data_IF_486421702027
#
_entry.id   IF_486421702027
#
_cell.length_a   1.000
_cell.length_b   1.000
_cell.length_c   1.000
_cell.angle_alpha   90.00
_cell.angle_beta   90.00
_cell.angle_gamma   90.00
#
_symmetry.space_group_name_H-M   'P 1'
#
loop_
_entity.id
_entity.type
_entity.pdbx_description
1 polymer ?
#
# COMPACT_ATOMS: atom_id res chain seq x y z
N UNK A 1 7.00 -11.53 1.22
CA UNK A 1 6.71 -11.49 3.03
C UNK A 1 7.93 -12.20 3.27
N UNK A 2 8.84 -11.98 4.02
CA UNK A 2 9.97 -12.70 5.43
C UNK A 2 9.62 -13.71 5.98
N UNK A 3 10.27 -14.95 5.94
CA UNK A 3 10.41 -16.02 6.62
C UNK A 3 9.94 -15.27 8.32
N UNK A 4 10.84 -14.73 8.73
CA UNK A 4 10.77 -13.85 9.50
C UNK A 4 9.81 -13.21 10.38
N UNK A 5 9.34 -12.70 9.28
CA UNK A 5 7.62 -11.78 9.77
C UNK A 5 6.39 -12.95 9.71
N UNK A 6 6.93 -13.80 9.38
CA UNK A 6 6.22 -14.93 9.85
C UNK A 6 5.73 -15.34 10.97
N UNK A 7 7.32 -15.93 10.94
CA UNK A 7 7.30 -16.28 12.95
C UNK A 7 7.23 -15.39 13.83
N UNK A 8 7.21 -13.88 13.55
CA UNK A 8 6.94 -12.82 14.33
C UNK A 8 5.27 -12.89 14.26
N UNK A 9 4.90 -13.59 13.80
CA UNK A 9 2.99 -13.20 13.59
C UNK A 9 2.59 -11.87 12.28
N UNK A 10 3.14 -11.56 11.78
CA UNK A 10 2.96 -10.68 10.63
C UNK A 10 2.52 -11.87 9.64
N UNK A 11 1.37 -12.30 9.39
CA UNK A 11 0.86 -12.86 8.00
C UNK A 11 0.24 -11.84 7.42
N UNK A 12 -0.15 -12.13 5.95
CA UNK A 12 -1.40 -11.23 5.39
C UNK A 12 -1.58 -12.55 4.55
N UNK A 13 -2.70 -12.31 4.70
CA UNK A 13 -3.75 -13.36 3.73
C UNK A 13 -3.86 -13.05 2.58
N UNK A 14 -3.53 -13.89 1.98
CA UNK A 14 -3.58 -13.86 -0.19
C UNK A 14 -5.00 -13.80 -0.34
N UNK A 15 -5.60 -14.83 0.81
CA UNK A 15 -6.98 -14.39 -0.18
C UNK A 15 -7.98 -14.08 1.24
N UNK A 16 -8.54 -12.45 0.97
CA UNK A 16 -8.95 -11.84 2.63
C UNK A 16 -10.78 -12.70 2.47
N UNK A 17 -11.42 -13.11 1.80
CA UNK A 17 -12.60 -14.37 1.49
C UNK A 17 -12.65 -15.12 1.98
N UNK A 18 -11.71 -15.78 1.75
CA UNK A 18 -11.67 -17.37 2.66
C UNK A 18 -11.04 -17.27 3.75
N UNK A 19 -10.18 -16.47 4.09
CA UNK A 19 -9.80 -15.81 5.52
C UNK A 19 -11.03 -15.79 5.76
N UNK A 20 -11.96 -14.63 5.61
CA UNK A 20 -13.30 -13.82 6.61
C UNK A 20 -14.24 -15.45 6.88
N UNK A 21 -14.35 -16.11 6.12
CA UNK A 21 -14.89 -17.56 5.74
C UNK A 21 -14.87 -18.52 7.34
N UNK A 22 -13.13 -18.58 7.01
CA UNK A 22 -12.67 -19.80 8.27
C UNK A 22 -12.88 -18.79 9.69
N UNK A 23 -12.69 -17.51 9.55
CA UNK A 23 -13.55 -16.61 10.73
C UNK A 23 -14.60 -16.97 11.56
N UNK A 24 -15.01 -16.56 10.39
CA UNK A 24 -17.05 -16.54 10.97
C UNK A 24 -17.38 -18.20 11.32
N UNK A 25 -16.45 -19.01 10.77
CA UNK A 25 -16.60 -20.59 10.85
C UNK A 25 -16.49 -20.60 12.95
N UNK A 26 -15.49 -19.68 13.26
CA UNK A 26 -14.78 -19.71 13.74
C UNK A 26 -13.77 -21.23 14.52
N UNK A 27 -13.35 -21.49 13.16
CA UNK A 27 -12.46 -22.41 13.11
C UNK A 27 -10.56 -21.62 13.12
N UNK A 28 -10.85 -20.78 13.12
CA UNK A 28 -9.73 -19.60 13.38
C UNK A 28 -10.19 -18.39 14.03
N UNK A 29 -9.44 -18.06 15.12
CA UNK A 29 -9.65 -16.63 15.58
C UNK A 29 -9.32 -15.17 15.24
N UNK A 30 -7.60 -15.47 14.50
CA UNK A 30 -6.86 -14.31 13.94
C UNK A 30 -5.52 -15.04 13.19
N UNK A 31 -5.76 -13.93 11.93
CA UNK A 31 -4.40 -14.58 10.49
C UNK A 31 -2.90 -14.29 11.75
N UNK A 32 -2.02 -15.45 11.28
CA UNK A 32 -0.67 -15.11 12.03
C UNK A 32 -0.28 -16.04 13.00
N UNK A 33 -1.62 -16.19 13.96
CA UNK A 33 -0.75 -17.42 14.91
C UNK A 33 -0.72 -18.85 14.67
N UNK A 34 -1.08 -19.34 13.84
CA UNK A 34 -1.48 -20.36 13.47
C UNK A 34 -0.33 -21.17 13.38
N UNK A 35 0.80 -20.87 12.83
CA UNK A 35 2.33 -21.43 13.06
C UNK A 35 2.89 -21.24 14.05
N UNK A 36 2.85 -20.18 15.17
CA UNK A 36 3.68 -20.34 16.49
C UNK A 36 2.30 -21.66 17.42
N UNK A 37 1.54 -21.52 17.15
CA UNK A 37 0.75 -22.76 17.56
C UNK A 37 1.14 -24.17 17.72
N UNK A 38 1.54 -24.46 16.10
CA UNK A 38 2.07 -25.66 15.43
C UNK A 38 3.14 -25.98 16.32
N UNK A 39 4.10 -24.56 16.12
CA UNK A 39 5.85 -24.73 16.79
C UNK A 39 5.68 -25.36 18.45
N UNK A 40 5.07 -24.41 19.14
CA UNK A 40 4.79 -24.53 20.54
C UNK A 40 4.07 -26.06 21.12
N UNK A 41 3.17 -25.91 20.19
CA UNK A 41 2.24 -27.38 20.37
C UNK A 41 3.51 -28.92 19.91
N UNK A 42 4.32 -28.60 19.13
CA UNK A 42 5.47 -29.66 19.04
C UNK A 42 6.39 -29.75 19.99
N UNK A 43 6.41 -28.56 20.35
CA UNK A 43 7.72 -28.27 21.64
C UNK A 43 7.03 -28.90 23.05
N UNK A 44 5.59 -28.71 22.89
CA UNK A 44 4.77 -29.11 24.40
C UNK A 44 4.93 -30.51 24.33
N UNK A 45 4.86 -31.18 23.14
CA UNK A 45 5.05 -33.10 23.61
C UNK A 45 6.02 -33.33 23.08
N UNK A 46 7.43 -32.61 23.11
CA UNK A 46 8.89 -33.29 23.11
C UNK A 46 9.39 -33.81 21.72
N UNK A 47 8.60 -32.87 20.67
CA UNK A 47 8.63 -33.11 18.83
C UNK A 47 9.54 -32.51 18.38
N UNK A 48 10.58 -32.83 17.50
CA UNK A 48 11.42 -31.76 16.83
C UNK A 48 10.35 -30.29 16.47
N UNK A 49 10.82 -28.66 16.19
CA UNK A 49 10.01 -28.24 15.38
C UNK A 49 10.00 -28.14 13.77
N UNK A 50 8.20 -27.79 13.43
CA UNK A 50 8.26 -28.02 11.68
C UNK A 50 9.39 -27.73 11.27
N UNK A 51 9.78 -28.01 10.27
CA UNK A 51 10.82 -27.15 9.38
C UNK A 51 9.49 -26.61 8.26
N UNK A 52 10.07 -25.00 8.12
CA UNK A 52 9.27 -24.48 7.05
C UNK A 52 10.16 -23.57 6.57
N UNK A 53 9.56 -23.77 5.52
CA UNK A 53 10.68 -22.68 4.10
C UNK A 53 9.69 -22.84 3.01
N UNK A 54 9.93 -21.17 2.39
CA UNK A 54 9.20 -20.64 1.40
C UNK A 54 10.11 -20.52 0.36
N UNK A 55 9.39 -20.93 -0.74
CA UNK A 55 10.05 -21.38 -1.89
C UNK A 55 9.53 -21.03 -3.25
N UNK A 56 9.48 -19.27 -3.51
CA UNK A 56 8.45 -18.29 -4.35
C UNK A 56 7.77 -18.27 -4.20
N UNK A 57 6.38 -18.43 -4.95
CA UNK A 57 4.85 -18.75 -4.38
C UNK A 57 4.93 -20.03 -3.38
N UNK A 58 5.83 -20.92 -3.21
CA UNK A 58 4.78 -22.02 -2.27
C UNK A 58 5.51 -22.13 -1.20
N UNK A 59 4.82 -22.25 -0.37
CA UNK A 59 4.96 -22.19 1.54
C UNK A 59 5.20 -24.12 2.32
N UNK A 60 6.36 -24.48 2.40
CA UNK A 60 6.30 -25.76 2.71
C UNK A 60 6.80 -25.84 4.33
N UNK A 61 5.98 -26.86 4.69
CA UNK A 61 5.78 -27.47 6.20
C UNK A 61 6.24 -28.78 6.31
N UNK A 62 6.96 -28.97 6.80
CA UNK A 62 7.73 -30.52 6.79
C UNK A 62 7.42 -30.57 8.61
N UNK A 63 6.47 -31.48 8.80
CA UNK A 63 6.07 -32.45 10.52
C UNK A 63 6.87 -33.36 10.63
N UNK A 64 7.62 -33.28 11.65
CA UNK A 64 8.79 -34.36 11.76
C UNK A 64 7.87 -35.62 12.77
N UNK A 65 7.49 -36.88 12.85
CA UNK A 65 7.05 -37.65 12.98
C UNK A 65 8.31 -38.86 13.42
N UNK A 66 8.80 -38.66 14.83
CA UNK A 66 9.57 -39.76 15.13
C UNK A 66 8.70 -40.93 15.66
N UNK A 67 8.99 -41.99 14.65
CA UNK A 67 9.10 -43.08 14.71
C UNK A 67 9.90 -44.06 15.32
N UNK A 68 9.74 -45.10 16.28
CA UNK A 68 10.63 -46.18 16.59
C UNK A 68 10.62 -47.01 15.33
N UNK A 69 11.64 -47.47 15.07
CA UNK A 69 11.60 -48.65 13.85
C UNK A 69 10.95 -49.80 14.91
N UNK A 70 10.01 -49.49 14.36
CA UNK A 70 9.18 -51.32 14.84
C UNK A 70 8.78 -52.05 12.99
N UNK A 71 8.69 -53.53 12.82
CA UNK A 71 8.90 -54.06 11.69
C UNK A 71 7.26 -54.20 11.30
N UNK A 72 6.91 -53.24 11.11
CA UNK A 72 5.38 -53.00 10.54
C UNK A 72 5.46 -51.87 9.46
N UNK A 73 6.82 -52.13 8.74
CA UNK A 73 7.04 -52.03 6.88
C UNK A 73 5.80 -52.69 6.37
N UNK A 74 5.65 -53.92 6.84
CA UNK A 74 4.54 -54.97 5.75
C UNK A 74 2.89 -53.89 5.70
N UNK A 75 2.70 -52.70 6.14
CA UNK A 75 2.09 -52.19 6.74
C UNK A 75 1.77 -50.96 5.54
N UNK A 76 2.90 -50.03 5.65
CA UNK A 76 2.93 -49.42 4.27
C UNK A 76 3.50 -49.78 2.93
N UNK A 77 3.68 -51.22 2.51
CA UNK A 77 4.05 -51.53 1.44
C UNK A 77 2.65 -51.86 0.42
N UNK A 78 1.12 -51.75 1.21
CA UNK A 78 -0.08 -51.67 0.79
C UNK A 78 -0.12 -50.64 0.45
N UNK A 79 0.09 -49.27 0.55
CA UNK A 79 0.04 -48.22 0.14
C UNK A 79 0.72 -48.17 -1.02
N UNK A 80 0.05 -48.91 -2.48
CA UNK A 80 0.29 -48.22 -3.63
C UNK A 80 0.85 -46.82 -3.63
N UNK A 81 1.94 -46.96 -4.29
CA UNK A 81 2.46 -45.35 -5.02
C UNK A 81 1.10 -44.89 -5.62
N UNK A 82 0.74 -43.87 -5.27
CA UNK A 82 -0.36 -43.65 -6.44
C UNK A 82 0.62 -43.32 -8.06
N UNK A 83 -0.17 -43.93 -8.82
CA UNK A 83 0.53 -44.11 -10.17
C UNK A 83 0.62 -42.88 -10.30
N UNK A 84 1.76 -42.28 -10.65
CA UNK A 84 2.04 -41.11 -11.45
C UNK A 84 0.86 -40.79 -12.76
N UNK A 85 0.80 -41.85 -13.07
CA UNK A 85 -0.32 -41.12 -14.57
C UNK A 85 -1.91 -41.35 -13.79
N UNK A 86 -2.21 -41.19 -12.54
CA UNK A 86 -3.45 -40.71 -12.09
C UNK A 86 -3.81 -39.09 -12.49
N UNK A 87 -4.21 -39.29 -13.68
CA UNK A 87 -5.24 -38.32 -14.47
C UNK A 87 -5.56 -37.12 -12.86
N UNK A 88 -5.19 -36.00 -12.74
CA UNK A 88 -5.40 -35.20 -11.87
C UNK A 88 -7.30 -35.26 -12.16
N UNK A 89 -7.58 -35.96 -10.92
CA UNK A 89 -8.76 -35.89 -10.51
C UNK A 89 -9.62 -34.75 -10.96
N UNK A 90 -10.35 -34.80 -12.50
CA UNK A 90 -11.26 -33.55 -12.62
C UNK A 90 -12.15 -33.39 -11.08
N UNK A 91 -11.94 -32.04 -10.97
CA UNK A 91 -12.48 -31.20 -9.70
C UNK A 91 -13.73 -30.87 -10.22
N UNK A 92 -14.56 -32.20 -9.62
CA UNK A 92 -16.13 -32.49 -9.63
C UNK A 92 -16.40 -31.22 -8.73
N UNK A 93 -17.37 -30.26 -9.10
CA UNK A 93 -17.65 -29.34 -7.28
C UNK A 93 -18.39 -30.77 -7.18
N UNK A 94 -18.30 -31.36 -6.12
CA UNK A 94 -18.87 -32.46 -5.60
C UNK A 94 -20.02 -31.52 -4.07
N UNK A 95 -19.62 -30.21 -4.05
CA UNK A 95 -20.58 -29.27 -3.38
C UNK A 95 -21.40 -28.97 -4.43
N UNK A 96 -22.38 -29.50 -5.15
CA UNK A 96 -23.50 -29.66 -6.05
C UNK A 96 -24.65 -30.28 -5.30
N UNK A 97 -23.62 -31.34 -4.80
CA UNK A 97 -24.85 -32.84 -4.25
C UNK A 97 -25.44 -32.39 -2.59
N UNK A 98 -24.73 -31.65 -2.25
CA UNK A 98 -25.21 -30.95 -1.21
C UNK A 98 -26.20 -30.59 -0.76
N UNK A 99 -26.94 -30.76 0.08
CA UNK A 99 -28.30 -29.97 1.09
C UNK A 99 -28.76 -28.35 0.63
N UNK A 100 -29.26 -28.09 -0.25
CA UNK A 100 -29.71 -26.55 -0.50
C UNK A 100 -29.22 -25.27 0.13
N UNK A 101 -29.84 -25.70 1.37
CA UNK A 101 -29.58 -24.88 2.88
C UNK A 101 -28.38 -24.40 2.90
N UNK A 102 -27.38 -25.65 3.46
CA UNK A 102 -26.02 -25.92 3.09
C UNK A 102 -25.28 -24.59 2.18
N UNK A 103 -25.54 -25.22 0.50
CA UNK A 103 -25.33 -24.30 -0.43
C UNK A 103 -25.44 -22.71 -0.80
N UNK A 104 -26.90 -22.44 -0.07
CA UNK A 104 -27.15 -21.09 0.27
C UNK A 104 -26.13 -20.39 1.49
N UNK A 105 -26.06 -20.84 2.64
CA UNK A 105 -25.43 -20.67 3.36
C UNK A 105 -23.83 -20.11 3.44
N UNK A 106 -22.80 -21.04 2.37
CA UNK A 106 -21.79 -20.60 2.26
C UNK A 106 -21.84 -19.97 0.80
N UNK A 107 -23.08 -19.90 0.23
CA UNK A 107 -22.96 -18.36 -0.46
C UNK A 107 -23.07 -17.45 -0.40
N UNK A 108 -24.03 -16.94 1.15
CA UNK A 108 -24.24 -15.75 1.98
C UNK A 108 -22.80 -15.63 2.66
N UNK A 109 -22.11 -16.43 2.97
CA UNK A 109 -20.53 -16.42 3.63
C UNK A 109 -19.35 -15.84 2.81
N UNK A 110 -19.41 -16.73 1.37
CA UNK A 110 -18.84 -15.69 0.69
C UNK A 110 -19.12 -14.40 0.05
N UNK A 111 -20.01 -14.14 -0.16
CA UNK A 111 -21.00 -12.55 -0.71
C UNK A 111 -20.43 -11.43 0.65
N UNK A 112 -20.78 -12.00 1.54
CA UNK A 112 -20.26 -11.29 2.99
C UNK A 112 -19.37 -10.66 3.49
N UNK A 113 -18.29 -12.05 2.34
CA UNK A 113 -16.85 -11.87 2.74
C UNK A 113 -16.09 -11.07 1.54
N UNK A 114 -16.66 -10.86 0.60
CA UNK A 114 -16.36 -9.99 -0.78
C UNK A 114 -16.76 -8.92 -0.19
N UNK A 115 -18.22 -8.26 0.01
CA UNK A 115 -18.45 -7.09 0.66
C UNK A 115 -17.61 -6.54 1.96
N UNK A 116 -17.25 -6.91 2.75
CA UNK A 116 -15.88 -6.89 3.36
C UNK A 116 -15.14 -6.09 3.01
N UNK A 117 -14.27 -7.47 2.07
CA UNK A 117 -13.09 -6.88 1.47
C UNK A 117 -13.16 -5.79 0.59
N UNK A 118 -13.75 -5.65 0.21
CA UNK A 118 -14.22 -4.22 -1.04
C UNK A 118 -14.38 -2.82 0.28
N UNK A 119 -14.88 -3.19 1.37
CA UNK A 119 -15.34 -2.28 2.48
C UNK A 119 -14.07 -1.73 2.68
N UNK A 120 -13.05 -2.52 3.55
CA UNK A 120 -11.85 -2.36 3.71
C UNK A 120 -11.23 -1.92 2.71
N UNK A 121 -11.43 -2.13 1.45
CA UNK A 121 -10.26 -2.08 0.28
C UNK A 121 -10.76 0.13 0.33
N UNK A 122 -12.01 0.46 0.40
CA UNK A 122 -12.45 1.80 -0.24
C UNK A 122 -12.09 2.31 1.09
N UNK A 123 -12.22 2.03 2.52
CA UNK A 123 -11.79 2.43 3.47
C UNK A 123 -9.70 2.81 3.51
N UNK A 124 -9.37 1.71 3.11
CA UNK A 124 -8.01 1.88 3.01
C UNK A 124 -7.64 3.24 2.24
N UNK A 125 -8.20 3.27 0.49
CA UNK A 125 -7.91 4.31 -0.30
C UNK A 125 -8.64 5.78 -0.15
N UNK A 126 -9.47 5.57 0.91
CA UNK A 126 -9.64 6.90 1.78
C UNK A 126 -9.01 7.42 2.93
N UNK A 127 -8.47 6.04 3.25
CA UNK A 127 -7.34 6.81 4.32
C UNK A 127 -5.99 7.51 3.72
N UNK A 128 -5.79 6.82 2.25
CA UNK A 128 -4.50 6.92 1.93
C UNK A 128 -4.01 8.21 1.04
N UNK A 129 -5.43 8.79 0.06
CA UNK A 129 -5.89 9.88 -0.01
C UNK A 129 -6.20 10.75 1.01
N UNK A 130 -6.52 10.68 2.02
CA UNK A 130 -6.55 11.64 2.64
C UNK A 130 -5.70 12.46 3.97
N UNK A 131 -4.34 10.91 3.75
CA UNK A 131 -3.22 11.36 3.61
C UNK A 131 -2.11 12.34 2.82
N UNK A 132 -2.44 11.81 1.31
CA UNK A 132 -1.79 12.59 0.62
C UNK A 132 -2.08 13.66 0.50
N UNK A 133 -3.62 14.27 0.36
CA UNK A 133 -4.32 15.40 0.47
C UNK A 133 -3.69 16.40 1.76
N UNK A 134 -3.73 16.08 2.78
CA UNK A 134 -3.09 16.76 4.03
C UNK A 134 -1.26 16.99 4.05
N UNK A 135 -0.54 16.05 3.83
CA UNK A 135 0.57 16.39 3.27
C UNK A 135 0.74 17.71 2.09
N UNK A 136 0.43 17.62 0.94
CA UNK A 136 0.08 18.22 -0.34
C UNK A 136 0.03 19.91 0.50
N UNK A 137 -1.33 20.01 1.39
CA UNK A 137 -2.02 21.16 1.89
C UNK A 137 -1.20 22.13 3.18
N UNK A 138 -0.05 20.70 3.65
CA UNK A 138 0.84 21.04 4.71
C UNK A 138 1.96 22.00 3.51
N UNK A 139 2.43 21.81 2.80
CA UNK A 139 3.66 22.07 1.83
C UNK A 139 3.30 23.24 0.86
N UNK A 140 3.40 24.63 1.51
CA UNK A 140 3.44 25.63 0.85
C UNK A 140 3.93 25.72 -0.44
N UNK A 141 3.03 25.89 -1.51
CA UNK A 141 3.22 25.84 -2.85
C UNK A 141 4.16 26.51 -3.43
N UNK A 142 5.55 26.48 -4.64
CA UNK A 142 6.13 27.46 -5.22
C UNK A 142 5.29 28.43 -5.54
N UNK A 143 4.23 28.27 -5.83
CA UNK A 143 3.29 29.57 -6.37
C UNK A 143 3.61 30.34 -5.17
N UNK A 144 2.68 30.25 -3.56
CA UNK A 144 2.68 30.72 -2.70
C UNK A 144 4.85 31.49 -2.28
N UNK A 145 5.26 30.51 -1.99
CA UNK A 145 6.72 30.65 -1.89
C UNK A 145 6.87 31.80 -2.79
N UNK A 146 6.65 31.68 -4.14
CA UNK A 146 7.68 32.89 -4.83
C UNK A 146 6.85 34.52 -4.56
N UNK A 147 5.95 33.74 -5.09
CA UNK A 147 4.98 35.68 -4.72
C UNK A 147 5.43 36.54 -3.29
N UNK A 148 5.77 35.81 -2.35
CA UNK A 148 6.04 35.97 -1.04
C UNK A 148 7.10 36.71 -0.82
N UNK A 149 8.24 36.15 -1.43
CA UNK A 149 9.46 36.65 -2.26
C UNK A 149 9.38 37.86 -3.13
N UNK A 150 8.37 37.90 -3.87
CA UNK A 150 8.34 39.21 -4.65
C UNK A 150 7.30 40.60 -3.32
N UNK A 151 6.89 40.28 -2.66
CA UNK A 151 6.17 41.20 -1.68
C UNK A 151 7.30 42.01 -1.31
N UNK A 152 8.66 41.67 -1.30
CA UNK A 152 9.52 42.75 -0.55
C UNK A 152 10.42 43.46 -1.67
N UNK A 153 10.45 42.99 -2.81
CA UNK A 153 10.84 43.80 -4.31
C UNK A 153 10.61 43.02 -5.06
N UNK A 154 11.48 43.72 -6.25
CA UNK A 154 11.05 43.11 -7.58
C UNK A 154 12.50 42.11 -7.47
N UNK A 155 12.27 41.12 -7.67
CA UNK A 155 13.87 39.92 -8.10
C UNK A 155 13.69 39.38 -9.70
N UNK A 156 15.15 39.09 -9.79
CA UNK A 156 15.25 38.36 -11.30
C UNK A 156 14.83 37.10 -11.25
N UNK A 157 14.80 35.64 -11.64
CA UNK A 157 14.80 34.45 -11.57
C UNK A 157 15.57 33.91 -10.38
N UNK A 158 17.11 34.53 -10.47
CA UNK A 158 18.55 33.73 -10.23
C UNK A 158 18.12 34.26 -8.44
N UNK A 159 17.52 35.62 -8.30
CA UNK A 159 17.47 35.77 -6.68
C UNK A 159 16.37 35.55 -6.31
N UNK A 160 15.21 34.80 -6.96
CA UNK A 160 14.57 34.20 -6.47
C UNK A 160 14.41 32.59 -5.98
N UNK A 161 15.41 32.16 -6.74
CA UNK A 161 16.08 30.91 -6.72
C UNK A 161 16.86 31.11 -5.58
N UNK A 162 17.71 31.82 -5.49
CA UNK A 162 18.52 32.32 -4.14
C UNK A 162 17.57 32.22 -2.72
N UNK A 163 16.69 33.21 -2.89
CA UNK A 163 16.13 33.36 -1.71
C UNK A 163 15.09 32.47 -1.38
N UNK A 164 14.68 31.34 -2.46
CA UNK A 164 14.10 29.79 -2.17
C UNK A 164 15.13 28.94 -1.56
N UNK A 165 16.44 29.09 -1.35
CA UNK A 165 17.45 28.19 -1.32
C UNK A 165 17.85 27.52 -1.53
N UNK A 166 17.77 27.35 -3.52
CA UNK A 166 18.33 26.80 -4.26
C UNK A 166 19.55 27.22 -4.71
N UNK A 167 20.47 26.11 -4.72
CA UNK A 167 21.77 26.11 -5.36
C UNK A 167 22.10 26.76 -6.59
N UNK A 168 20.41 26.30 -7.71
CA UNK A 168 20.39 27.23 -9.02
C UNK A 168 19.14 27.15 -9.74
N UNK A 169 18.96 27.59 -10.74
CA UNK A 169 17.35 28.18 -11.03
C UNK A 169 16.85 26.65 -12.12
N UNK A 170 16.42 26.23 -11.05
CA UNK A 170 15.34 25.25 -11.06
C UNK A 170 14.66 24.91 -12.87
N UNK A 171 14.64 23.89 -13.58
CA UNK A 171 13.40 23.83 -14.41
C UNK A 171 12.08 24.65 -14.28
N UNK A 172 11.79 23.70 -12.62
CA UNK A 172 10.48 24.20 -12.33
C UNK A 172 10.30 25.08 -11.90
N UNK A 173 11.33 25.90 -11.25
CA UNK A 173 10.95 27.59 -11.26
C UNK A 173 10.67 28.13 -12.20
N UNK A 174 11.93 28.57 -13.33
CA UNK A 174 11.54 29.06 -14.59
C UNK A 174 10.07 28.41 -14.83
N UNK A 175 9.76 27.03 -14.88
CA UNK A 175 7.62 27.17 -15.42
C UNK A 175 7.04 27.92 -14.60
N UNK A 176 7.21 27.83 -13.30
CA UNK A 176 6.31 28.48 -11.98
C UNK A 176 6.45 30.21 -12.83
N UNK A 177 7.61 30.51 -12.51
CA UNK A 177 7.61 31.99 -12.93
C UNK A 177 6.90 32.23 -14.33
N UNK A 178 7.13 31.50 -15.52
CA UNK A 178 6.46 31.86 -16.62
C UNK A 178 4.95 31.69 -17.28
N UNK A 179 4.21 30.82 -15.87
CA UNK A 179 2.96 30.74 -15.76
C UNK A 179 2.58 31.58 -14.97
N UNK A 180 3.18 31.93 -13.94
CA UNK A 180 2.57 32.98 -13.34
C UNK A 180 2.81 34.36 -14.11
N UNK A 181 3.39 34.50 -14.86
CA UNK A 181 3.97 36.17 -15.66
C UNK A 181 2.16 35.61 -16.67
N UNK A 182 2.32 34.53 -17.59
CA UNK A 182 1.34 34.24 -18.55
C UNK A 182 -0.25 34.61 -17.65
N UNK A 183 -0.43 34.44 -16.37
CA UNK A 183 -1.47 34.14 -15.17
C UNK A 183 -1.71 35.71 -14.95
N UNK A 184 -0.77 36.58 -15.27
CA UNK A 184 -0.91 38.03 -14.74
C UNK A 184 -0.85 38.58 -13.13
N UNK A 185 0.45 37.45 -12.77
CA UNK A 185 0.16 37.44 -11.34
C UNK A 185 1.38 38.34 -10.89
N UNK A 186 2.36 38.09 -11.62
CA UNK A 186 3.57 39.02 -11.79
C UNK A 186 3.75 39.20 -13.19
N UNK A 187 4.24 40.56 -13.32
CA UNK A 187 5.27 40.80 -14.58
C UNK A 187 6.47 41.68 -14.75
N UNK A 188 7.32 42.09 -15.97
CA UNK A 188 8.21 41.99 -16.08
C UNK A 188 8.74 43.50 -15.66
N UNK A 189 10.32 44.06 -15.15
CA UNK A 189 9.94 45.54 -14.56
C UNK A 189 10.35 46.42 -16.09
N UNK A 190 10.80 45.90 -17.48
CA UNK A 190 10.84 46.76 -18.39
C UNK A 190 10.63 45.60 -19.45
N UNK A 191 9.47 46.28 -19.85
CA UNK A 191 8.40 45.55 -20.59
C UNK A 191 8.72 45.74 -21.80
N UNK A 192 9.05 46.70 -22.34
CA UNK A 192 9.69 47.06 -24.44
C UNK A 192 10.92 46.42 -24.64
N UNK A 193 11.60 45.76 -22.92
CA UNK A 193 12.97 45.14 -23.39
C UNK A 193 13.06 43.68 -22.62
N UNK A 194 12.23 42.94 -23.33
CA UNK A 194 12.05 41.31 -22.50
C UNK A 194 13.24 40.58 -22.34
N UNK A 195 14.37 40.77 -23.26
CA UNK A 195 15.57 40.55 -23.41
C UNK A 195 16.86 41.21 -22.27
N UNK A 196 16.40 41.99 -21.78
CA UNK A 196 17.62 42.55 -21.39
C UNK A 196 18.05 41.47 -19.87
N UNK A 197 19.33 42.05 -19.72
CA UNK A 197 20.22 41.65 -18.66
C UNK A 197 19.73 41.63 -17.34
N UNK A 198 19.05 43.32 -17.12
CA UNK A 198 18.30 44.00 -16.06
C UNK A 198 17.11 43.61 -15.60
N UNK A 199 16.48 42.21 -16.36
CA UNK A 199 15.28 42.49 -16.23
C UNK A 199 15.00 41.71 -14.89
N UNK A 200 13.69 42.49 -14.18
CA UNK A 200 13.48 41.60 -13.27
C UNK A 200 12.06 41.14 -13.20
N UNK A 201 11.25 40.44 -12.20
CA UNK A 201 9.69 40.67 -12.00
C UNK A 201 9.49 40.93 -10.98
N UNK A 202 8.20 41.78 -11.10
CA UNK A 202 7.35 42.54 -9.94
C UNK A 202 5.80 42.37 -9.45
N UNK A 203 5.44 42.23 -8.46
CA UNK A 203 3.97 41.72 -8.40
C UNK A 203 3.12 42.49 -9.01
N UNK A 204 1.88 42.06 -9.92
CA UNK A 204 0.92 42.63 -9.89
C UNK A 204 -0.26 43.15 -8.81
N UNK A 205 -1.16 43.54 -9.30
CA UNK A 205 -2.60 43.70 -8.30
C UNK A 205 -3.41 42.37 -8.14
N UNK A 206 -3.21 41.77 -9.10
CA UNK A 206 -3.90 40.29 -9.23
C UNK A 206 -3.36 39.30 -8.28
N UNK A 207 -1.32 39.68 -8.60
CA UNK A 207 -1.12 38.37 -7.67
C UNK A 207 -1.10 38.95 -6.36
N UNK A 208 -0.73 40.18 -5.65
CA UNK A 208 -0.78 40.59 -4.45
C UNK A 208 -2.43 40.02 -3.55
N UNK A 209 -3.54 40.50 -4.47
CA UNK A 209 -5.18 39.45 -4.08
C UNK A 209 -4.74 38.30 -4.08
N UNK A 210 -4.14 37.58 -4.87
CA UNK A 210 -4.42 36.08 -4.65
C UNK A 210 -3.67 35.37 -4.22
N UNK A 211 -2.07 36.06 -3.99
CA UNK A 211 -1.40 36.04 -2.66
C UNK A 211 -1.78 36.07 -0.62
N UNK A 212 -2.94 36.90 -0.79
CA UNK A 212 -3.80 37.14 -0.02
C UNK A 212 -4.88 36.34 0.50
N UNK A 213 -5.45 35.97 -0.75
CA UNK A 213 -6.38 34.95 -0.69
C UNK A 213 -6.08 33.35 -0.31
N UNK A 214 -5.02 33.01 -1.02
CA UNK A 214 -4.21 31.85 -0.76
C UNK A 214 -3.72 31.25 1.27
N UNK A 215 -3.46 32.54 1.69
CA UNK A 215 -2.96 32.65 2.81
C UNK A 215 -4.00 33.08 4.44
N UNK A 216 -4.76 33.63 3.52
CA UNK A 216 -5.76 33.96 4.46
C UNK A 216 -6.93 32.64 5.12
N UNK A 217 -7.58 31.70 4.06
CA UNK A 217 -7.86 30.94 4.23
C UNK A 217 -6.87 29.59 5.33
N UNK A 218 -5.92 30.35 5.42
CA UNK A 218 -5.28 28.87 6.59
C UNK A 218 -5.13 29.67 8.18
N UNK A 219 -5.81 31.13 7.95
CA UNK A 219 -6.24 31.66 9.89
C UNK A 219 -7.45 31.72 9.98
N UNK A 220 -8.19 30.76 9.31
CA UNK A 220 -9.63 30.14 10.24
C UNK A 220 -9.71 29.12 11.16
#
# INVERSE_FOLDING_TARGET
MTIEAIFNGHSEARNRVIAHIFKELGLIEQWGSGINRIINACEEQGLPTPKIEEKNDFFDVELIRPRPITDDYERLADDKQPELNAEKPELQPEYKNTQPELQQEFKDWIERGLEKEQQELQQELQQELQQELQQELQQESLYGKVLGQLLGGSLSTQEVSTALGQKSISGQLYNVMNKMREDGLIEWTIPEKPKSSKQKYKLTKRGLAFYTLVRKEGEK
#
